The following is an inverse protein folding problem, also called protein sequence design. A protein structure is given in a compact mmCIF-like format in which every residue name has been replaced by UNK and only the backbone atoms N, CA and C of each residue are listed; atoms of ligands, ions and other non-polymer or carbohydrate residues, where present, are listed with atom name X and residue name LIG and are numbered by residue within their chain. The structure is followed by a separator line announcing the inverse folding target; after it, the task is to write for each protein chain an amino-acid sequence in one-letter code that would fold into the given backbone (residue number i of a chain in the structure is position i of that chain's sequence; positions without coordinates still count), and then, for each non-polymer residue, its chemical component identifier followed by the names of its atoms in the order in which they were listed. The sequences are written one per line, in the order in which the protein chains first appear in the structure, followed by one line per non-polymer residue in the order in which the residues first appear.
data_IF_830518207713
#
_entry.id   IF_830518207713
#
_cell.length_a   1.000
_cell.length_b   1.000
_cell.length_c   1.000
_cell.angle_alpha   90.00
_cell.angle_beta   90.00
_cell.angle_gamma   90.00
#
_symmetry.space_group_name_H-M   'P 1'
#
loop_
_entity.id
_entity.type
_entity.pdbx_description
1 polymer ?
#
# COMPACT_ATOMS: atom_id res chain seq x y z
N UNK A 1 -8.48 25.36 -13.11
CA UNK A 1 -8.02 26.52 -12.72
C UNK A 1 -8.90 25.80 -10.94
N UNK A 2 -8.44 25.06 -10.37
CA UNK A 2 -8.65 25.14 -8.98
C UNK A 2 -8.38 23.31 -8.42
N UNK A 3 -8.04 22.48 -8.79
CA UNK A 3 -7.74 21.13 -8.77
C UNK A 3 -6.49 21.10 -7.83
N UNK A 4 -6.38 20.20 -7.08
CA UNK A 4 -5.26 20.18 -5.76
C UNK A 4 -4.47 19.98 -6.84
N UNK A 5 -4.11 18.76 -7.92
CA UNK A 5 -3.28 18.78 -8.53
C UNK A 5 -2.67 19.97 -9.65
N UNK A 6 -3.28 20.82 -9.87
CA UNK A 6 -2.61 22.41 -10.29
C UNK A 6 -2.08 22.92 -9.40
N UNK A 7 -2.72 22.82 -8.42
CA UNK A 7 -1.92 23.59 -6.98
C UNK A 7 -0.50 23.18 -6.22
N UNK A 8 -0.49 22.06 -6.43
CA UNK A 8 0.80 21.07 -5.99
C UNK A 8 1.28 21.07 -6.98
N UNK A 9 1.31 20.93 -8.04
CA UNK A 9 2.27 20.36 -9.24
C UNK A 9 2.61 21.54 -10.41
N UNK A 10 1.42 22.49 -10.41
CA UNK A 10 1.76 23.59 -11.31
C UNK A 10 2.06 24.98 -10.25
N UNK A 11 1.61 25.28 -9.18
CA UNK A 11 2.04 26.62 -8.18
C UNK A 11 2.87 26.16 -6.88
N UNK A 12 3.30 24.82 -6.71
CA UNK A 12 3.97 23.97 -5.50
C UNK A 12 3.50 25.17 -4.15
N UNK A 13 2.05 24.65 -4.06
CA UNK A 13 0.85 24.91 -3.25
C UNK A 13 0.70 23.86 -2.33
N UNK A 14 0.61 24.06 -0.90
CA UNK A 14 0.15 22.73 -0.13
C UNK A 14 -1.49 22.91 -0.25
N UNK A 15 -2.19 22.06 -0.77
CA UNK A 15 -3.77 22.06 -0.98
C UNK A 15 -4.44 20.77 -0.26
N UNK A 16 -4.97 20.81 0.68
CA UNK A 16 -5.68 20.07 1.23
C UNK A 16 -7.14 19.68 0.31
N UNK A 17 -7.00 18.47 -0.53
CA UNK A 17 -8.25 18.47 -1.48
C UNK A 17 -9.68 17.95 -0.15
N UNK A 18 -10.70 19.02 -0.71
CA UNK A 18 -12.05 18.50 0.20
C UNK A 18 -12.02 17.06 0.05
N UNK A 19 -12.34 16.20 0.78
CA UNK A 19 -12.64 14.95 0.81
C UNK A 19 -11.86 13.75 0.34
N UNK A 20 -10.29 14.65 0.64
CA UNK A 20 -9.60 13.14 0.68
C UNK A 20 -9.22 12.22 2.09
N UNK A 21 -9.36 10.91 2.03
CA UNK A 21 -9.53 10.02 2.60
C UNK A 21 -8.17 10.16 3.74
N UNK A 22 -7.27 10.38 3.31
CA UNK A 22 -5.62 10.67 4.13
C UNK A 22 -4.99 12.21 4.24
N UNK A 23 -6.41 13.04 3.78
CA UNK A 23 -5.97 14.07 3.73
C UNK A 23 -4.53 15.25 5.24
N UNK A 24 -4.55 14.32 5.78
CA UNK A 24 -3.52 14.47 6.82
C UNK A 24 -2.22 14.05 6.32
N UNK A 25 -2.01 12.98 5.56
CA UNK A 25 -0.40 12.81 5.19
C UNK A 25 0.13 14.00 4.15
N UNK A 26 1.23 13.88 5.11
CA UNK A 26 2.25 14.76 3.78
C UNK A 26 3.85 14.45 4.50
N UNK A 27 4.86 15.46 3.79
CA UNK A 27 6.19 14.99 3.72
C UNK A 27 6.89 14.63 4.95
N UNK A 28 6.37 14.87 5.98
CA UNK A 28 7.06 13.89 7.23
C UNK A 28 6.57 12.63 7.52
N UNK A 29 5.78 11.93 6.53
CA UNK A 29 5.63 10.93 6.26
C UNK A 29 5.87 10.17 4.89
N UNK A 30 7.36 11.20 4.33
CA UNK A 30 8.26 10.29 3.33
C UNK A 30 9.73 10.48 3.82
N UNK A 31 10.05 9.85 3.64
CA UNK A 31 11.47 9.12 3.84
C UNK A 31 12.43 9.00 2.89
N UNK A 32 14.05 9.50 2.91
CA UNK A 32 14.82 9.14 1.94
C UNK A 32 15.89 8.99 2.40
N UNK A 33 16.08 7.49 2.97
CA UNK A 33 16.97 6.79 3.88
C UNK A 33 17.15 5.39 2.54
N UNK A 34 18.91 5.06 2.33
CA UNK A 34 19.13 3.78 1.47
C UNK A 34 18.00 2.57 1.86
N UNK A 35 17.98 2.17 0.85
CA UNK A 35 16.58 1.31 0.95
C UNK A 35 17.77 -0.45 1.35
N UNK A 36 18.08 -0.93 2.21
CA UNK A 36 18.57 -2.06 2.74
C UNK A 36 18.12 -3.33 3.46
N UNK A 37 18.13 -4.14 4.27
CA UNK A 37 17.08 -4.82 5.19
C UNK A 37 18.25 -4.40 6.29
N UNK A 38 17.34 -4.46 7.38
CA UNK A 38 17.91 -3.87 9.03
C UNK A 38 17.08 -5.26 9.70
N UNK A 39 18.45 -5.51 10.95
CA UNK A 39 18.40 -7.21 11.31
C UNK A 39 17.22 -6.73 12.34
N UNK A 40 17.07 -5.73 13.28
CA UNK A 40 15.84 -5.27 13.94
C UNK A 40 14.52 -5.12 13.27
N UNK A 41 14.48 -5.70 12.18
CA UNK A 41 13.11 -5.20 11.33
C UNK A 41 12.26 -6.18 10.50
N UNK A 42 11.34 -6.61 10.59
CA UNK A 42 10.28 -7.61 10.09
C UNK A 42 9.94 -7.07 8.63
N UNK A 43 10.07 -8.01 7.42
CA UNK A 43 9.75 -7.63 6.25
C UNK A 43 8.32 -8.79 5.91
N UNK A 44 7.78 -7.93 4.97
CA UNK A 44 6.48 -8.46 4.23
C UNK A 44 6.42 -7.80 2.93
N UNK A 45 5.18 -8.48 2.29
CA UNK A 45 5.04 -8.24 1.09
C UNK A 45 3.33 -7.97 1.50
N UNK A 46 3.08 -6.77 0.84
CA UNK A 46 1.13 -6.18 0.57
C UNK A 46 1.21 -6.41 -0.48
N UNK A 47 0.31 -6.94 -1.58
CA UNK A 47 -0.20 -7.32 -2.26
C UNK A 47 -1.87 -7.34 -2.77
N UNK A 48 -1.85 -6.14 -3.83
CA UNK A 48 -3.36 -5.59 -4.08
C UNK A 48 -3.76 -6.29 -5.50
N UNK A 49 -4.08 -7.03 -5.98
CA UNK A 49 -4.59 -7.81 -7.24
C UNK A 49 -5.57 -7.96 -8.21
N UNK A 50 -5.02 -7.27 -9.23
CA UNK A 50 -6.05 -7.31 -10.16
C UNK A 50 -5.18 -7.53 -11.92
N UNK A 51 -6.38 -8.22 -12.17
CA UNK A 51 -5.74 -8.85 -13.54
C UNK A 51 -6.24 -7.50 -14.75
N UNK A 52 -6.98 -6.61 -14.63
CA UNK A 52 -7.51 -5.48 -16.04
C UNK A 52 -7.31 -4.65 -14.55
N UNK A 53 -7.56 -4.31 -13.76
CA UNK A 53 -7.12 -3.46 -12.95
C UNK A 53 -5.62 -3.48 -12.17
N UNK A 54 -5.14 -2.73 -12.02
CA UNK A 54 -3.50 -2.74 -11.49
C UNK A 54 -3.57 -4.00 -10.77
N UNK A 55 -2.14 -4.01 -11.10
CA UNK A 55 -1.36 -5.18 -9.57
C UNK A 55 -0.18 -4.01 -9.10
N UNK A 56 -0.42 -4.30 -8.03
CA UNK A 56 0.15 -3.22 -6.61
C UNK A 56 0.74 -4.34 -5.86
N UNK A 57 2.14 -3.79 -5.62
CA UNK A 57 3.15 -4.61 -4.40
C UNK A 57 4.31 -3.89 -3.88
N UNK A 58 3.29 -3.62 -1.94
CA UNK A 58 4.47 -2.94 -1.32
C UNK A 58 5.18 -4.11 -0.68
N UNK A 59 6.96 -3.60 -0.22
CA UNK A 59 7.86 -4.16 0.75
C UNK A 59 7.58 -3.34 1.71
N UNK A 60 6.76 -4.07 2.81
CA UNK A 60 6.77 -3.15 4.01
C UNK A 60 7.87 -3.58 5.00
N UNK A 61 8.48 -2.68 5.87
CA UNK A 61 9.43 -2.80 6.50
C UNK A 61 8.24 -2.22 7.99
N UNK A 62 8.87 -3.07 9.55
CA UNK A 62 7.97 -2.95 10.43
C UNK A 62 9.22 -3.16 11.75
N UNK A 63 9.59 -2.42 12.04
CA UNK A 63 10.48 -2.56 13.03
C UNK A 63 9.29 -2.89 14.96
N UNK A 64 10.29 -3.30 15.35
CA UNK A 64 10.01 -3.88 16.91
C UNK A 64 9.15 -2.84 17.79
N UNK A 65 9.08 -1.47 17.33
CA UNK A 65 8.17 -0.57 18.19
C UNK A 65 6.92 0.15 17.25
N UNK A 66 6.86 -0.94 15.82
CA UNK A 66 5.42 -0.85 15.39
C UNK A 66 5.41 0.24 14.23
N UNK A 67 6.40 0.70 13.87
CA UNK A 67 6.58 1.74 12.96
C UNK A 67 6.87 0.90 11.27
N UNK A 68 6.22 1.31 10.46
CA UNK A 68 6.04 0.57 8.98
C UNK A 68 6.69 1.68 8.37
N UNK A 69 7.21 1.12 7.31
CA UNK A 69 7.55 1.69 6.31
C UNK A 69 7.02 0.90 5.04
N UNK A 70 7.05 1.78 3.94
CA UNK A 70 6.90 1.26 2.22
C UNK A 70 7.77 1.47 2.20
N UNK A 71 8.97 0.40 1.95
CA UNK A 71 10.58 0.48 1.11
C UNK A 71 10.78 0.37 -0.29
N UNK A 72 9.92 -0.46 -0.96
CA UNK A 72 9.58 -0.33 -2.43
C UNK A 72 8.67 -0.57 -2.89
N UNK A 73 8.03 -0.24 -4.03
CA UNK A 73 6.86 -0.82 -4.64
C UNK A 73 7.01 -1.56 -5.78
N UNK A 74 5.76 -1.69 -6.36
CA UNK A 74 5.80 -2.35 -8.08
C UNK A 74 4.36 -1.96 -8.08
N UNK A 75 3.90 -1.75 -9.47
CA UNK A 75 2.61 -1.12 -10.27
C UNK A 75 2.87 -1.73 -11.38
N UNK A 76 1.69 -2.28 -12.03
CA UNK A 76 1.15 -2.55 -13.54
C UNK A 76 -0.46 -2.63 -13.54
N UNK A 77 -0.45 -1.49 -14.78
CA UNK A 77 -1.45 -1.53 -14.86
C UNK A 77 -2.06 -2.11 -16.53
N UNK A 78 -2.71 -2.88 -16.47
CA UNK A 78 -3.11 -3.75 -18.03
C UNK A 78 -4.15 -3.10 -18.80
N UNK A 79 -4.65 -1.80 -18.52
CA UNK A 79 -5.59 -0.80 -18.79
C UNK A 79 -4.68 0.20 -19.37
N UNK A 80 -3.69 0.75 -18.82
CA UNK A 80 -2.51 1.89 -19.19
C UNK A 80 -1.75 1.16 -19.96
N UNK A 81 -1.07 0.10 -19.94
CA UNK A 81 -0.20 -0.34 -20.74
C UNK A 81 -0.89 -0.86 -22.13
N UNK A 82 -2.33 -1.06 -21.75
CA UNK A 82 -2.96 -1.87 -23.54
C UNK A 82 -2.71 -3.51 -23.29
N UNK A 83 -1.98 -4.00 -22.35
CA UNK A 83 -1.58 -5.42 -22.16
C UNK A 83 -1.67 -6.34 -21.14
N UNK A 84 -2.02 -7.56 -20.94
CA UNK A 84 -1.99 -8.10 -19.79
C UNK A 84 -1.33 -9.44 -19.83
N UNK A 85 -0.01 -9.46 -18.01
CA UNK A 85 0.45 -10.19 -17.77
C UNK A 85 -0.05 -11.38 -17.19
N UNK A 86 0.77 -12.75 -16.98
CA UNK A 86 -0.24 -13.82 -16.33
C UNK A 86 0.48 -13.73 -15.03
N UNK A 87 -0.23 -14.87 -14.24
CA UNK A 87 0.29 -14.79 -12.74
C UNK A 87 1.78 -15.26 -12.58
N UNK A 88 2.21 -16.12 -13.48
CA UNK A 88 3.95 -16.53 -13.95
C UNK A 88 4.70 -14.70 -13.84
N UNK A 89 4.22 -14.04 -14.55
CA UNK A 89 5.23 -13.32 -14.81
C UNK A 89 5.12 -12.04 -13.28
N UNK A 90 3.82 -12.19 -13.03
CA UNK A 90 3.89 -11.31 -11.88
C UNK A 90 4.67 -12.00 -10.58
N UNK A 91 4.47 -13.29 -10.26
CA UNK A 91 4.68 -13.60 -9.58
C UNK A 91 6.40 -13.54 -9.31
N UNK A 92 7.23 -13.61 -10.52
CA UNK A 92 8.88 -13.20 -11.09
C UNK A 92 8.96 -11.68 -10.33
N UNK A 93 7.56 -10.84 -10.43
CA UNK A 93 8.11 -9.35 -9.86
C UNK A 93 7.96 -9.40 -8.48
N UNK A 94 7.43 -10.46 -7.90
CA UNK A 94 6.74 -10.81 -6.34
C UNK A 94 8.18 -10.66 -5.76
N UNK A 95 9.35 -11.80 -6.24
CA UNK A 95 10.74 -12.27 -6.28
C UNK A 95 11.50 -11.42 -6.17
N UNK A 96 11.44 -10.39 -7.84
CA UNK A 96 12.73 -9.57 -7.73
C UNK A 96 12.28 -8.68 -6.39
N UNK A 97 11.16 -8.47 -6.31
CA UNK A 97 10.76 -6.74 -5.11
C UNK A 97 11.28 -7.69 -3.89
N UNK A 98 11.23 -8.95 -3.68
CA UNK A 98 11.61 -9.44 -2.47
C UNK A 98 12.91 -9.73 -2.02
N UNK A 99 13.92 -9.78 -3.29
CA UNK A 99 15.35 -9.93 -3.56
C UNK A 99 16.00 -9.45 -2.19
N UNK A 100 17.21 -9.50 -1.65
CA UNK A 100 17.61 -9.03 -0.65
C UNK A 100 16.97 -9.06 0.77
N UNK A 101 15.70 -9.42 1.23
CA UNK A 101 15.05 -9.32 2.38
C UNK A 101 14.38 -10.38 2.59
N UNK A 102 14.83 -10.88 4.12
CA UNK A 102 13.63 -11.82 5.41
C UNK A 102 12.03 -11.74 4.80
N UNK A 103 11.50 -12.11 3.86
CA UNK A 103 10.11 -11.84 3.96
C UNK A 103 9.83 -13.18 5.40
N UNK A 104 8.51 -12.23 5.44
CA UNK A 104 8.31 -13.16 6.76
C UNK A 104 6.45 -14.22 6.01
N UNK A 105 6.03 -13.22 5.24
CA UNK A 105 5.33 -13.90 4.29
C UNK A 105 4.39 -12.67 3.40
N UNK A 106 3.22 -12.66 2.14
CA UNK A 106 2.26 -11.93 1.84
C UNK A 106 1.24 -11.76 2.28
N UNK A 107 0.58 -10.34 2.77
CA UNK A 107 -0.33 -10.45 2.85
C UNK A 107 -1.41 -10.02 1.40
N UNK A 108 -2.43 -10.81 1.28
CA UNK A 108 -2.74 -10.47 -0.15
C UNK A 108 -4.48 -10.44 -0.01
N UNK A 109 -4.98 -9.51 -0.88
CA UNK A 109 -6.24 -9.29 -1.07
C UNK A 109 -7.01 -10.82 -1.33
N UNK A 110 -7.74 -11.34 0.27
CA UNK A 110 -9.08 -12.33 0.09
C UNK A 110 -8.96 -13.28 -1.40
N UNK A 111 -9.68 -12.39 -2.13
CA UNK A 111 -10.53 -12.77 -3.36
C UNK A 111 -9.44 -12.68 -4.15
N UNK A 112 -7.93 -12.69 -4.23
CA UNK A 112 -6.81 -13.17 -4.80
C UNK A 112 -6.55 -14.88 -5.20
N UNK A 113 -7.48 -15.80 -5.26
CA UNK A 113 -7.87 -16.83 -5.51
C UNK A 113 -6.68 -17.62 -6.53
N UNK A 114 -6.55 -17.03 -7.85
CA UNK A 114 -5.57 -17.47 -8.85
C UNK A 114 -4.09 -16.98 -8.16
N UNK A 115 -3.80 -15.69 -7.80
CA UNK A 115 -2.52 -15.61 -7.30
C UNK A 115 -2.00 -16.25 -6.58
N UNK A 116 -2.82 -16.95 -5.27
CA UNK A 116 -2.45 -17.48 -3.95
C UNK A 116 -2.29 -18.65 -4.58
N UNK A 117 -2.74 -19.24 -5.71
CA UNK A 117 -2.38 -20.75 -6.22
C UNK A 117 -0.91 -20.41 -6.63
N UNK A 118 -0.90 -19.45 -7.76
CA UNK A 118 0.45 -19.37 -8.38
C UNK A 118 1.80 -19.36 -7.07
N UNK A 119 1.17 -18.62 -6.15
CA UNK A 119 2.39 -18.50 -5.17
C UNK A 119 2.73 -19.65 -4.31
N UNK A 120 1.69 -19.96 -4.14
CA UNK A 120 1.46 -21.65 -3.36
C UNK A 120 2.21 -22.55 -4.10
N UNK A 121 2.04 -22.72 -5.09
CA UNK A 121 2.97 -23.55 -6.41
C UNK A 121 4.29 -23.66 -6.02
N UNK A 122 4.79 -22.18 -5.72
CA UNK A 122 6.30 -22.46 -5.42
C UNK A 122 7.07 -22.53 -4.04
N UNK A 123 5.82 -22.49 -3.55
CA UNK A 123 6.10 -22.78 -2.14
C UNK A 123 7.32 -21.58 -1.42
N UNK A 124 7.95 -20.88 -1.84
CA UNK A 124 8.65 -19.74 -0.93
C UNK A 124 8.08 -18.79 -0.14
N UNK A 125 7.05 -18.28 -0.23
CA UNK A 125 6.40 -17.77 0.59
C UNK A 125 4.87 -17.96 1.29
N UNK A 126 4.66 -17.60 2.26
CA UNK A 126 3.45 -18.07 2.85
C UNK A 126 2.54 -17.10 2.82
N UNK A 127 1.03 -17.13 2.20
CA UNK A 127 0.02 -15.80 2.22
C UNK A 127 -0.29 -16.06 3.45
N UNK A 128 -1.30 -14.55 3.55
CA UNK A 128 -2.51 -14.45 4.57
C UNK A 128 -3.30 -14.03 3.89
N UNK A 129 -4.44 -13.88 3.86
CA UNK A 129 -5.52 -13.16 3.53
C UNK A 129 -5.68 -11.87 4.33
N UNK A 130 -5.58 -10.62 3.66
CA UNK A 130 -6.11 -9.20 4.11
C UNK A 130 -6.91 -8.88 4.44
N UNK A 131 -7.08 -8.61 6.08
CA UNK A 131 -8.21 -8.13 6.29
C UNK A 131 -9.22 -6.86 5.33
N UNK A 132 -10.51 -7.43 4.74
CA UNK A 132 -10.72 -6.61 3.75
C UNK A 132 -12.15 -5.42 4.41
N UNK A 133 -12.08 -5.41 5.67
CA UNK A 133 -13.01 -4.31 6.41
C UNK A 133 -12.42 -2.51 6.07
N UNK A 134 -13.15 -2.03 5.01
CA UNK A 134 -12.65 -0.83 4.19
C UNK A 134 -12.32 0.46 5.65
N UNK A 135 -13.69 0.68 6.37
CA UNK A 135 -13.60 1.62 6.99
C UNK A 135 -13.31 1.54 8.28
N UNK A 136 -13.08 0.08 8.73
CA UNK A 136 -12.17 0.03 9.84
C UNK A 136 -10.63 0.16 9.46
N UNK A 137 -9.87 -0.80 8.71
CA UNK A 137 -8.78 -0.64 7.92
C UNK A 137 -8.29 1.15 7.52
N UNK A 138 -9.08 1.94 7.22
CA UNK A 138 -9.36 3.54 7.01
C UNK A 138 -8.86 4.07 8.24
N UNK A 139 -9.71 3.74 9.47
CA UNK A 139 -9.37 4.25 10.52
C UNK A 139 -7.85 4.33 11.51
N UNK A 140 -7.47 2.87 11.00
CA UNK A 140 -6.40 2.03 11.41
C UNK A 140 -4.95 2.61 10.57
N UNK A 141 -4.81 2.93 9.52
CA UNK A 141 -4.19 3.61 8.64
C UNK A 141 -4.31 4.87 8.78
N UNK A 142 -5.11 5.83 9.26
CA UNK A 142 -5.44 7.34 9.36
C UNK A 142 -4.69 7.35 11.12
N UNK A 143 -4.33 5.97 11.62
CA UNK A 143 -3.99 6.57 13.33
C UNK A 143 -2.72 5.78 13.36
N UNK A 144 -2.13 5.61 11.78
CA UNK A 144 -0.89 5.21 11.56
C UNK A 144 -0.29 6.81 11.50
N UNK A 145 -0.35 7.23 10.43
CA UNK A 145 -0.66 8.62 10.11
C UNK A 145 -0.08 9.34 11.16
N UNK A 146 -1.26 9.64 11.42
CA UNK A 146 -1.65 10.51 12.52
C UNK A 146 -0.21 10.83 13.96
N UNK A 147 0.02 9.24 14.20
CA UNK A 147 1.37 9.53 15.20
C UNK A 147 2.82 9.30 14.71
N UNK A 148 2.69 9.68 13.20
CA UNK A 148 3.86 9.22 12.30
C UNK A 148 4.40 7.72 12.60
N UNK A 149 3.76 6.82 12.49
CA UNK A 149 3.81 5.39 12.65
C UNK A 149 4.09 4.79 11.20
N UNK A 150 3.39 5.32 10.04
CA UNK A 150 3.46 5.05 8.66
C UNK A 150 4.35 6.22 7.62
N UNK A 151 5.42 5.89 7.07
CA UNK A 151 6.44 6.32 6.51
C UNK A 151 6.69 5.72 4.89
N UNK A 152 6.47 6.61 4.00
CA UNK A 152 6.56 6.13 2.44
C UNK A 152 8.06 6.51 2.06
N UNK A 153 8.64 5.18 1.12
CA UNK A 153 9.95 5.85 0.57
C UNK A 153 9.71 6.67 -0.18
N UNK A 154 10.65 7.66 -0.67
CA UNK A 154 10.69 8.94 -2.18
C UNK A 154 10.20 8.11 -2.98
N UNK A 155 11.12 7.28 -3.85
CA UNK A 155 10.88 6.19 -5.04
C UNK A 155 9.39 5.60 -4.77
N UNK A 156 8.94 5.08 -4.18
CA UNK A 156 7.29 4.51 -3.85
C UNK A 156 6.33 5.73 -4.91
N UNK A 157 6.80 5.87 -5.87
CA UNK A 157 6.09 7.01 -6.13
C UNK A 157 4.40 7.10 -6.98
N UNK A 158 3.75 5.51 -7.08
CA UNK A 158 2.83 5.54 -6.91
C UNK A 158 2.14 5.18 -5.98
N UNK A 159 2.39 4.67 -4.74
CA UNK A 159 1.97 4.92 -3.31
C UNK A 159 1.73 6.52 -3.22
N UNK A 160 2.74 7.30 -3.30
CA UNK A 160 2.52 8.46 -2.98
C UNK A 160 1.10 9.35 -3.87
N UNK A 161 1.23 8.80 -5.08
CA UNK A 161 -0.01 9.48 -5.94
C UNK A 161 -1.45 9.64 -5.55
N UNK A 162 -1.75 8.04 -5.19
CA UNK A 162 -2.82 7.49 -4.56
C UNK A 162 -3.24 8.34 -2.89
N UNK A 163 -1.95 8.87 -2.02
CA UNK A 163 -2.58 9.02 -0.75
C UNK A 163 -2.95 10.71 -1.44
N UNK A 164 -2.44 11.34 -2.16
CA UNK A 164 -3.12 12.53 -2.90
C UNK A 164 -4.60 12.31 -3.75
N UNK A 165 -4.95 11.59 -4.09
CA UNK A 165 -5.64 11.18 -5.00
C UNK A 165 -7.32 10.17 -4.10
N UNK A 166 -6.66 9.79 -3.55
CA UNK A 166 -7.81 8.47 -2.75
C UNK A 166 -8.31 9.82 -1.74
N UNK A 167 -9.87 9.51 -2.12
CA UNK A 167 -11.03 10.58 -1.80
C UNK A 167 -12.41 9.41 -1.50
N UNK A 168 -13.22 10.12 -0.87
CA UNK A 168 -14.85 9.82 -0.56
C UNK A 168 -15.53 9.68 -1.76
N UNK A 169 -16.69 8.84 -1.66
CA UNK A 169 -17.36 9.40 -2.43
C UNK A 169 -18.76 10.16 -2.23
N UNK A 170 -18.73 11.27 -2.22
CA UNK A 170 -19.64 12.11 -1.72
C UNK A 170 -20.80 12.21 -2.20
N UNK A 171 -20.80 11.11 -3.44
CA UNK A 171 -22.33 10.83 -3.93
C UNK A 171 -22.85 9.95 -3.39
N UNK A 172 -22.17 8.67 -2.44
CA UNK A 172 -22.52 7.95 -1.81
C UNK A 172 -23.58 8.20 -0.81
N UNK A 173 -24.41 7.00 -0.69
CA UNK A 173 -25.38 7.49 1.25
C UNK A 173 -24.39 6.95 2.36
N UNK A 174 -23.84 5.54 2.15
CA UNK A 174 -22.66 5.17 3.02
C UNK A 174 -21.04 5.78 3.07
N UNK A 175 -20.64 6.27 3.78
CA UNK A 175 -19.02 6.26 3.77
C UNK A 175 -18.37 5.18 2.66
N UNK A 176 -17.96 5.40 1.92
CA UNK A 176 -17.55 4.78 1.09
C UNK A 176 -16.64 5.39 0.07
N UNK A 177 -15.45 5.34 -0.94
CA UNK A 177 -14.58 5.59 -1.20
C UNK A 177 -14.16 5.11 -2.57
N UNK A 178 -13.87 6.30 -3.56
CA UNK A 178 -14.00 6.16 -5.03
C UNK A 178 -12.89 5.15 -5.24
N UNK A 179 -13.17 3.99 -5.88
CA UNK A 179 -12.93 3.37 -6.18
C UNK A 179 -12.01 3.31 -7.69
N UNK A 180 -10.85 4.25 -7.68
CA UNK A 180 -10.20 4.54 -8.77
C UNK A 180 -8.61 4.73 -8.29
N UNK A 181 -7.90 4.35 -8.60
CA UNK A 181 -5.95 4.67 -8.03
C UNK A 181 -6.44 4.19 -6.70
N UNK A 182 -6.82 2.91 -6.31
CA UNK A 182 -6.82 2.54 -4.72
C UNK A 182 -6.13 1.12 -4.01
N UNK A 183 -5.51 1.24 -5.33
CA UNK A 183 -4.42 -0.19 -4.81
C UNK A 183 -2.99 -0.28 -3.98
N UNK A 184 -2.93 1.05 -4.53
CA UNK A 184 -1.65 0.52 -3.02
C UNK A 184 -1.94 1.72 -1.41
N UNK A 185 -3.57 2.38 -1.60
CA UNK A 185 -3.64 2.45 -0.25
C UNK A 185 -4.44 1.08 0.02
N UNK A 186 -4.87 0.42 -0.75
CA UNK A 186 -6.05 -0.92 0.10
C UNK A 186 -4.54 -2.00 0.31
N UNK A 187 -3.05 -1.90 -0.30
CA UNK A 187 -2.36 -2.73 0.04
C UNK A 187 -1.81 -2.49 1.85
N UNK A 188 -1.92 -1.14 1.24
CA UNK A 188 -1.07 -0.67 2.65
C UNK A 188 -2.43 -1.12 4.03
N UNK A 189 -3.43 -0.97 3.69
CA UNK A 189 -4.98 -1.29 4.42
C UNK A 189 -4.61 -2.53 4.94
N UNK A 190 -4.33 -3.46 4.02
CA UNK A 190 -4.27 -4.83 4.62
C UNK A 190 -3.14 -4.96 5.58
N UNK A 191 -1.82 -4.61 5.05
CA UNK A 191 -0.73 -5.04 5.73
C UNK A 191 -0.84 -4.36 7.35
N UNK A 192 -1.28 -3.37 6.92
CA UNK A 192 -1.80 -2.51 8.80
C UNK A 192 -2.74 -3.10 9.66
N UNK A 193 -3.62 -3.25 8.80
CA UNK A 193 -4.85 -3.92 9.93
C UNK A 193 -5.15 -5.12 10.01
N UNK A 194 -4.23 -6.04 9.34
CA UNK A 194 -3.69 -7.67 9.35
C UNK A 194 -2.86 -7.61 10.25
N UNK A 195 -1.46 -7.19 10.12
CA UNK A 195 -0.23 -7.56 10.63
C UNK A 195 0.27 -6.51 11.99
N UNK A 196 0.08 -5.23 11.31
CA UNK A 196 0.88 -4.15 11.99
C UNK A 196 0.39 -3.61 13.34
N UNK A 197 -0.62 -4.24 13.19
CA UNK A 197 -2.13 -3.06 14.86
C UNK A 197 -1.72 -4.42 15.66
N UNK A 198 -1.44 -6.09 15.38
CA UNK A 198 -1.21 -6.78 16.66
C UNK A 198 -0.13 -6.90 17.06
N UNK A 199 0.66 -5.90 16.62
CA UNK A 199 2.54 -5.65 16.72
C UNK A 199 2.18 -4.63 17.74
N UNK A 200 1.00 -3.08 17.81
CA UNK A 200 1.04 -2.34 18.28
C UNK A 200 0.41 -2.21 19.74
N UNK A 201 -0.07 -3.42 19.89
CA UNK A 201 -1.55 -3.29 20.96
C UNK A 201 -0.61 -2.87 22.55
N UNK A 202 -0.01 -2.94 22.89
CA UNK A 202 1.35 -1.97 24.03
C UNK A 202 1.69 -0.53 23.65
N UNK A 203 1.24 0.20 22.74
CA UNK A 203 1.74 1.67 22.72
C UNK A 203 1.03 2.61 22.22
N UNK A 204 -0.87 1.75 22.16
CA UNK A 204 -1.54 2.99 21.87
C UNK A 204 -2.48 2.38 22.93
#
# INVERSE_FOLDING_TARGET
EGTVYYKRYILGEWAIAEGLVYGMFNDSNIYDEEVKPHNDCLYWLAIDYGTMNPFAIGLMEMNGRGRVREVKEYHYSGRETGATIDNEAYYKQIVRIADGFPIQGIVIDPSAAAMKATIKKYGQFKCIDGNNDVNNGIQEVTKYINLGLLQIHKDCTETKKEFETYAWDDKAVEDTVIKESDHHMDLIRYFIYTIARKYNRGYI
#
